data_IF_652567271182
#
_entry.id   IF_652567271182
#
_cell.length_a   1.000
_cell.length_b   1.000
_cell.length_c   1.000
_cell.angle_alpha   90.00
_cell.angle_beta   90.00
_cell.angle_gamma   90.00
#
_symmetry.space_group_name_H-M   'P 1'
#
loop_
_entity.id
_entity.type
_entity.pdbx_description
1 polymer ?
#
# COMPACT_ATOMS: atom_id res chain seq x y z
N UNK A 1 -42.06 8.97 -12.38
CA UNK A 1 -40.85 8.58 -13.24
C UNK A 1 -40.02 8.41 -11.98
N UNK A 2 -39.57 7.22 -11.57
CA UNK A 2 -38.83 7.11 -9.81
C UNK A 2 -37.62 6.70 -10.22
N UNK A 3 -36.29 7.57 -10.23
CA UNK A 3 -34.82 7.25 -10.09
C UNK A 3 -34.24 7.16 -8.33
N UNK A 4 -33.97 5.67 -7.97
CA UNK A 4 -33.99 5.08 -7.14
C UNK A 4 -32.35 4.90 -6.95
N UNK A 5 -31.65 5.90 -6.38
CA UNK A 5 -30.13 5.66 -6.30
C UNK A 5 -29.51 3.96 -5.96
N UNK A 6 -29.00 3.41 -5.94
CA UNK A 6 -28.53 2.21 -6.07
C UNK A 6 -27.15 2.58 -5.37
N UNK A 7 -26.88 2.63 -4.47
CA UNK A 7 -25.58 2.87 -3.72
C UNK A 7 -24.96 1.16 -3.63
N UNK A 8 -24.02 1.24 -4.30
CA UNK A 8 -23.38 -0.39 -4.83
C UNK A 8 -22.52 -0.16 -3.38
N UNK A 9 -23.18 -1.42 -2.55
CA UNK A 9 -22.15 -2.11 -1.49
C UNK A 9 -21.03 -2.69 -1.81
N UNK A 10 -19.79 -1.81 -0.96
CA UNK A 10 -18.59 -2.71 -0.64
C UNK A 10 -18.40 -3.88 -0.10
N UNK A 11 -17.83 -4.59 -1.51
CA UNK A 11 -17.87 -6.14 -1.38
C UNK A 11 -16.39 -6.71 -0.53
N UNK A 12 -16.34 -6.68 0.90
CA UNK A 12 -15.47 -7.19 1.33
C UNK A 12 -15.29 -8.65 1.65
N UNK A 13 -15.21 -8.74 0.23
CA UNK A 13 -15.16 -10.73 -0.53
C UNK A 13 -13.60 -10.55 -0.28
N UNK A 14 -12.56 -10.41 -0.03
CA UNK A 14 -11.59 -11.03 -0.71
C UNK A 14 -11.00 -11.85 0.86
N UNK A 15 -11.07 -11.01 2.19
CA UNK A 15 -10.81 -11.38 3.51
C UNK A 15 -11.18 -13.04 4.23
N UNK A 16 -12.98 -13.50 3.52
CA UNK A 16 -13.29 -14.76 3.88
C UNK A 16 -13.18 -15.34 3.42
N UNK A 17 -11.83 -15.52 2.13
CA UNK A 17 -11.46 -16.51 1.54
C UNK A 17 -9.67 -16.92 2.23
N UNK A 18 -9.34 -16.07 2.67
CA UNK A 18 -8.19 -16.50 3.72
C UNK A 18 -8.50 -17.21 4.84
N UNK A 19 -9.36 -17.34 5.30
CA UNK A 19 -10.22 -17.86 6.95
C UNK A 19 -10.38 -19.18 6.02
N UNK A 20 -11.35 -19.24 5.51
CA UNK A 20 -11.54 -20.96 4.88
C UNK A 20 -10.18 -21.77 3.94
N UNK A 21 -9.30 -21.15 3.69
CA UNK A 21 -8.37 -21.32 3.04
C UNK A 21 -7.33 -22.32 4.32
N UNK A 22 -6.98 -21.74 5.23
CA UNK A 22 -6.56 -22.45 5.92
C UNK A 22 -6.95 -23.64 6.95
N UNK A 23 -8.45 -23.71 6.92
CA UNK A 23 -9.06 -24.77 8.01
C UNK A 23 -8.33 -26.14 6.54
N UNK A 24 -7.95 -26.46 5.23
CA UNK A 24 -7.91 -27.71 4.41
C UNK A 24 -6.94 -28.02 4.53
N UNK A 25 -5.65 -27.27 5.03
CA UNK A 25 -4.50 -27.88 5.80
C UNK A 25 -3.49 -28.43 6.23
N UNK A 26 -4.94 -28.59 7.86
CA UNK A 26 -4.71 -29.40 9.00
C UNK A 26 -3.73 -30.82 8.71
N UNK A 27 -2.96 -30.94 8.85
CA UNK A 27 -1.99 -32.35 9.10
C UNK A 27 -2.65 -33.24 9.57
N UNK A 28 -4.12 -33.96 8.79
CA UNK A 28 -4.95 -35.36 9.43
C UNK A 28 -3.40 -36.50 9.98
N UNK A 29 -2.80 -36.94 11.00
CA UNK A 29 -2.32 -37.67 11.54
C UNK A 29 -3.10 -39.24 10.88
N UNK A 30 -2.65 -39.74 9.56
CA UNK A 30 -3.03 -40.98 9.51
C UNK A 30 -2.64 -41.76 9.89
N UNK A 31 -2.84 -42.38 11.06
CA UNK A 31 -2.48 -43.63 11.31
C UNK A 31 -2.77 -44.86 10.48
N UNK A 32 -1.58 -45.28 9.81
CA UNK A 32 -1.25 -47.05 8.94
C UNK A 32 -2.00 -47.39 9.82
N UNK A 33 -2.88 -47.95 9.48
CA UNK A 33 -3.02 -49.33 10.51
C UNK A 33 -2.48 -50.57 9.55
N UNK A 34 -1.44 -50.78 9.88
CA UNK A 34 -1.05 -51.97 8.98
C UNK A 34 -1.88 -53.26 9.58
N UNK A 35 -1.72 -54.75 8.61
CA UNK A 35 -2.92 -55.68 8.25
C UNK A 35 -2.38 -56.43 9.72
N UNK A 36 -3.22 -56.69 11.02
CA UNK A 36 -3.20 -57.11 11.90
C UNK A 36 -3.24 -59.08 11.69
N UNK A 37 -2.55 -59.28 10.94
CA UNK A 37 -2.44 -61.04 11.26
C UNK A 37 -0.78 -61.15 10.72
N UNK A 38 0.20 -60.81 11.19
CA UNK A 38 0.83 -61.80 11.42
C UNK A 38 2.21 -62.49 12.52
N UNK A 39 1.52 -63.54 13.18
CA UNK A 39 2.61 -63.72 14.34
C UNK A 39 4.01 -63.59 14.04
N UNK A 40 4.12 -62.87 14.64
CA UNK A 40 5.90 -62.17 14.19
C UNK A 40 6.52 -63.20 16.06
N UNK A 41 7.58 -64.22 15.43
CA UNK A 41 8.49 -64.18 17.13
C UNK A 41 9.27 -63.28 17.45
N UNK A 42 9.64 -62.98 18.45
CA UNK A 42 10.68 -61.82 18.74
C UNK A 42 11.62 -62.62 18.65
N UNK A 43 12.87 -61.43 17.69
CA UNK A 43 14.17 -62.20 17.42
C UNK A 43 15.42 -62.60 18.22
N UNK A 44 14.52 -62.15 19.90
CA UNK A 44 15.83 -62.45 20.91
C UNK A 44 14.88 -63.79 21.98
N UNK A 45 14.79 -64.91 22.09
CA UNK A 45 14.48 -65.71 23.14
C UNK A 45 15.63 -66.98 22.76
N UNK A 46 16.68 -67.24 21.78
CA UNK A 46 16.82 -68.64 21.64
C UNK A 46 18.85 -68.22 22.28
N UNK A 47 18.58 -67.64 23.37
CA UNK A 47 20.16 -67.57 24.08
C UNK A 47 19.87 -68.88 25.45
N UNK A 48 20.04 -69.78 25.37
CA UNK A 48 20.32 -71.18 26.42
C UNK A 48 21.66 -70.72 27.34
N UNK A 49 21.26 -70.31 28.69
CA UNK A 49 22.33 -70.07 29.69
C UNK A 49 22.62 -71.25 30.27
N UNK A 50 23.91 -71.53 30.41
CA UNK A 50 24.16 -72.53 30.93
C UNK A 50 24.35 -72.23 32.67
N UNK A 51 23.55 -73.12 33.07
CA UNK A 51 23.22 -72.85 34.73
C UNK A 51 25.17 -73.39 35.24
N UNK A 52 25.77 -72.21 35.76
CA UNK A 52 26.86 -72.26 36.56
C UNK A 52 27.01 -73.29 37.74
N UNK A 53 28.26 -73.83 37.40
CA UNK A 53 28.78 -74.67 38.66
C UNK A 53 30.05 -74.20 38.65
N UNK A 54 30.73 -74.42 40.19
CA UNK A 54 32.16 -73.01 40.42
C UNK A 54 33.20 -73.95 40.35
N UNK A 55 34.41 -74.19 39.92
CA UNK A 55 35.55 -74.34 40.21
C UNK A 55 36.60 -73.50 39.06
N UNK A 56 38.01 -73.31 39.80
CA UNK A 56 38.82 -71.96 38.91
C UNK A 56 39.90 -72.30 38.37
N UNK A 57 40.46 -71.97 36.76
CA UNK A 57 42.10 -72.04 36.73
C UNK A 57 41.77 -71.12 35.39
N UNK A 58 42.87 -70.05 35.76
CA UNK A 58 43.74 -69.30 34.91
C UNK A 58 43.45 -68.65 33.48
N UNK A 59 44.00 -67.68 32.99
CA UNK A 59 43.59 -67.04 31.41
C UNK A 59 44.75 -67.54 30.64
N UNK A 60 44.81 -67.57 29.63
CA UNK A 60 45.30 -67.09 28.31
C UNK A 60 44.85 -66.33 27.53
N UNK A 61 45.91 -65.60 26.59
CA UNK A 61 45.22 -64.28 25.78
C UNK A 61 45.00 -64.92 24.20
N UNK A 62 44.48 -63.53 23.76
CA UNK A 62 44.36 -63.15 22.28
C UNK A 62 44.44 -64.25 20.89
N UNK A 63 43.51 -63.81 20.51
CA UNK A 63 43.45 -64.48 19.01
C UNK A 63 42.55 -62.82 18.48
N UNK A 64 42.98 -61.91 17.57
CA UNK A 64 42.33 -61.02 16.62
C UNK A 64 41.63 -61.93 15.40
N UNK A 65 40.42 -61.87 14.71
CA UNK A 65 40.18 -61.98 13.56
C UNK A 65 39.59 -61.12 12.89
N UNK A 66 40.58 -60.60 11.32
CA UNK A 66 40.46 -59.65 10.71
C UNK A 66 38.84 -59.13 10.20
N UNK A 67 38.60 -58.23 9.99
CA UNK A 67 37.43 -57.42 9.23
C UNK A 67 37.65 -57.56 7.51
N UNK A 68 36.56 -58.54 7.16
CA UNK A 68 36.43 -58.42 5.61
C UNK A 68 35.65 -57.36 4.88
N UNK A 69 36.26 -56.44 3.95
CA UNK A 69 35.54 -55.81 3.37
C UNK A 69 34.46 -56.36 2.49
N UNK A 70 33.45 -56.29 2.66
CA UNK A 70 31.80 -56.51 1.91
C UNK A 70 32.48 -55.75 0.53
N UNK A 71 32.61 -56.04 -0.43
CA UNK A 71 32.40 -55.17 -1.79
C UNK A 71 31.03 -54.77 -2.19
N UNK A 72 30.48 -53.43 -2.24
CA UNK A 72 29.23 -52.88 -2.68
C UNK A 72 29.32 -52.78 -4.24
N UNK A 73 29.04 -53.89 -4.76
CA UNK A 73 28.65 -54.13 -5.93
C UNK A 73 27.08 -53.68 -5.89
N UNK A 74 27.10 -52.34 -7.03
CA UNK A 74 26.06 -51.87 -7.43
C UNK A 74 25.03 -53.02 -8.36
N UNK A 75 23.95 -53.62 -7.42
CA UNK A 75 22.91 -54.59 -7.42
C UNK A 75 22.31 -53.59 -7.96
N UNK A 76 21.66 -53.34 -9.36
CA UNK A 76 20.68 -52.54 -9.82
C UNK A 76 19.47 -53.57 -9.21
N UNK A 77 18.84 -52.97 -7.90
CA UNK A 77 17.82 -53.41 -7.70
C UNK A 77 16.58 -53.04 -8.55
N UNK A 78 15.65 -53.54 -8.89
CA UNK A 78 14.52 -52.96 -9.47
C UNK A 78 13.76 -52.34 -7.95
N UNK A 79 13.23 -51.25 -8.34
CA UNK A 79 12.80 -50.42 -6.77
C UNK A 79 11.90 -51.32 -6.22
N UNK A 80 11.88 -51.52 -4.77
CA UNK A 80 10.79 -52.85 -4.38
C UNK A 80 9.83 -51.33 -4.26
N UNK A 81 8.13 -52.22 -3.95
CA UNK A 81 7.07 -51.13 -4.17
C UNK A 81 7.42 -50.82 -3.01
N UNK A 82 7.83 -50.45 -1.93
CA UNK A 82 7.98 -49.47 -1.12
C UNK A 82 8.82 -48.53 -0.82
N UNK A 83 10.26 -48.88 -1.80
CA UNK A 83 11.26 -47.93 -2.41
C UNK A 83 10.54 -46.88 -3.41
N UNK A 84 9.38 -47.24 -4.51
CA UNK A 84 8.84 -46.38 -5.01
C UNK A 84 7.83 -45.35 -4.24
N UNK A 85 6.92 -46.25 -3.03
CA UNK A 85 6.20 -45.58 -2.65
C UNK A 85 6.93 -44.17 -1.58
N UNK A 86 8.25 -44.59 -1.40
CA UNK A 86 8.70 -43.46 -0.51
C UNK A 86 9.40 -42.17 -1.05
N UNK A 87 9.72 -42.22 -2.53
CA UNK A 87 9.79 -41.36 -3.55
C UNK A 87 8.93 -40.27 -4.20
N UNK A 88 7.32 -41.08 -3.99
CA UNK A 88 5.98 -40.28 -4.06
C UNK A 88 6.17 -39.75 -2.96
N UNK A 89 6.30 -40.15 -1.81
CA UNK A 89 6.45 -39.24 -0.63
C UNK A 89 6.98 -38.27 -0.49
N UNK A 90 8.76 -38.23 -0.43
CA UNK A 90 9.46 -37.02 -0.66
C UNK A 90 9.19 -36.57 -1.89
N UNK A 91 8.74 -36.55 -2.88
CA UNK A 91 8.62 -35.77 -3.84
C UNK A 91 7.01 -34.89 -3.22
N UNK A 92 6.11 -35.40 -2.37
CA UNK A 92 4.37 -34.54 -2.09
C UNK A 92 5.53 -33.73 -0.95
N UNK A 93 6.32 -33.95 -0.34
CA UNK A 93 6.59 -33.02 1.12
C UNK A 93 7.45 -32.29 0.54
N UNK A 94 8.59 -32.35 -0.66
CA UNK A 94 9.11 -31.48 -1.37
C UNK A 94 8.21 -30.38 -1.68
N UNK A 95 7.30 -30.67 -2.79
CA UNK A 95 6.34 -29.97 -3.37
C UNK A 95 5.92 -28.97 -2.42
N UNK A 96 4.90 -30.06 -1.23
CA UNK A 96 4.09 -28.87 -0.23
C UNK A 96 4.97 -27.94 0.52
N UNK A 97 6.90 -28.09 0.86
CA UNK A 97 7.17 -27.33 1.06
C UNK A 97 7.96 -26.29 0.32
N UNK A 98 7.40 -26.78 -0.55
CA UNK A 98 8.13 -25.24 -1.55
C UNK A 98 6.97 -24.01 -2.16
N UNK A 99 5.98 -24.70 -2.30
CA UNK A 99 4.45 -24.22 -1.96
C UNK A 99 4.03 -23.31 -0.85
N UNK A 100 4.76 -24.10 0.44
CA UNK A 100 4.88 -22.58 1.88
C UNK A 100 5.85 -22.03 1.93
N UNK A 101 7.12 -22.29 1.49
CA UNK A 101 8.22 -20.97 1.53
C UNK A 101 7.96 -19.83 0.15
N UNK A 102 7.31 -20.60 -0.95
CA UNK A 102 6.85 -19.31 -1.94
C UNK A 102 5.53 -18.88 -1.17
N UNK A 103 4.80 -19.16 -0.34
CA UNK A 103 3.44 -18.10 -0.08
C UNK A 103 4.53 -17.53 1.09
N UNK A 104 5.19 -17.82 2.25
CA UNK A 104 5.79 -17.64 2.97
C UNK A 104 6.62 -15.85 2.12
N UNK A 105 7.79 -16.27 1.21
CA UNK A 105 8.18 -15.28 1.02
C UNK A 105 7.35 -14.36 -0.36
N UNK A 106 6.12 -14.71 -0.79
CA UNK A 106 5.15 -13.78 -1.26
C UNK A 106 4.76 -13.03 0.17
N UNK A 107 4.44 -13.72 1.04
CA UNK A 107 4.11 -12.38 2.58
C UNK A 107 4.77 -11.27 2.96
N UNK A 108 6.16 -11.96 2.75
CA UNK A 108 7.10 -11.24 3.14
C UNK A 108 7.61 -10.23 2.10
N UNK A 109 7.34 -9.99 0.84
CA UNK A 109 7.40 -8.95 -0.25
C UNK A 109 6.62 -8.04 -0.21
N UNK A 110 5.08 -8.99 0.08
CA UNK A 110 4.15 -7.97 0.28
C UNK A 110 4.42 -7.03 1.69
N UNK A 111 4.97 -7.38 2.34
CA UNK A 111 4.81 -6.82 3.57
C UNK A 111 6.21 -5.77 3.73
N UNK A 112 7.52 -5.76 3.15
CA UNK A 112 8.24 -5.15 2.46
C UNK A 112 7.80 -4.33 1.99
N UNK A 113 7.02 -4.11 0.82
CA UNK A 113 6.72 -3.62 -0.09
C UNK A 113 5.16 -2.22 0.56
N UNK A 114 4.99 -2.69 1.78
CA UNK A 114 4.08 -2.24 2.66
C UNK A 114 4.89 -1.52 3.37
N UNK A 115 5.97 -1.70 3.99
CA UNK A 115 6.87 -1.07 4.85
C UNK A 115 7.84 0.19 4.20
N UNK A 116 7.83 0.03 3.21
CA UNK A 116 8.62 0.68 2.26
C UNK A 116 7.57 2.33 1.55
N UNK A 117 6.23 1.51 1.22
CA UNK A 117 5.15 2.50 1.31
C UNK A 117 5.44 3.28 2.14
N UNK A 118 5.10 2.74 3.70
CA UNK A 118 4.87 3.51 5.01
C UNK A 118 6.19 4.30 5.21
N UNK A 119 6.98 3.90 5.06
CA UNK A 119 8.58 4.89 4.98
C UNK A 119 8.83 6.35 4.24
N UNK A 120 8.30 5.64 2.67
CA UNK A 120 8.47 6.83 1.39
C UNK A 120 7.23 7.56 1.90
N UNK A 121 6.46 7.48 2.34
CA UNK A 121 4.99 8.73 2.67
C UNK A 121 5.25 9.22 4.08
N UNK A 122 6.16 8.61 4.87
CA UNK A 122 6.18 9.05 6.35
C UNK A 122 7.53 10.01 6.25
N UNK A 123 8.27 10.09 5.02
CA UNK A 123 10.05 10.34 4.98
C UNK A 123 8.85 11.98 3.70
N UNK A 124 7.96 11.61 3.21
CA UNK A 124 7.22 12.70 2.05
C UNK A 124 6.79 13.64 3.22
N UNK A 125 5.92 12.94 3.84
CA UNK A 125 5.25 13.67 4.89
C UNK A 125 5.84 14.98 5.47
N UNK A 126 6.83 14.32 6.41
CA UNK A 126 8.12 15.04 6.76
C UNK A 126 9.15 15.86 6.15
N UNK A 127 8.90 15.81 5.06
CA UNK A 127 9.49 17.08 4.30
C UNK A 127 8.86 18.28 3.75
N UNK A 128 7.39 17.98 3.89
CA UNK A 128 6.58 18.66 3.37
C UNK A 128 6.60 19.91 4.70
N UNK A 129 6.82 18.83 5.68
CA UNK A 129 6.61 19.64 7.23
C UNK A 129 7.96 21.29 7.14
N UNK A 130 7.35 22.27 7.70
CA UNK A 130 8.00 23.63 7.88
C UNK A 130 9.63 23.01 8.61
N UNK A 131 10.75 23.61 8.54
CA UNK A 131 11.48 23.21 9.10
C UNK A 131 11.26 24.28 10.53
N UNK A 132 11.79 24.04 12.00
CA UNK A 132 11.92 24.35 12.79
C UNK A 132 12.70 26.18 12.85
N UNK A 133 13.20 26.07 11.76
CA UNK A 133 13.80 27.21 11.63
C UNK A 133 12.44 28.76 11.68
N UNK A 134 11.99 28.12 10.10
CA UNK A 134 10.55 29.16 9.72
C UNK A 134 9.71 29.72 10.66
N UNK A 135 9.66 28.86 11.75
CA UNK A 135 8.59 29.58 12.74
C UNK A 135 7.27 29.35 12.69
N UNK A 136 6.83 28.82 11.41
CA UNK A 136 5.20 28.18 11.66
C UNK A 136 5.01 27.39 11.88
N UNK A 137 3.31 27.71 12.86
CA UNK A 137 2.82 27.17 13.55
C UNK A 137 1.75 25.95 12.71
N UNK A 138 1.99 24.69 12.67
CA UNK A 138 1.18 23.89 11.81
C UNK A 138 -0.18 23.55 12.81
N UNK A 139 -0.20 23.48 13.95
CA UNK A 139 -1.46 23.20 14.57
C UNK A 139 -2.07 24.04 14.71
N UNK A 140 -2.20 25.91 15.06
CA UNK A 140 -3.06 26.84 15.12
C UNK A 140 -3.27 26.86 13.65
N UNK A 141 -2.16 26.82 12.83
CA UNK A 141 -2.31 27.15 11.35
C UNK A 141 -3.67 26.52 11.04
N UNK A 142 -3.42 24.99 10.88
CA UNK A 142 -4.22 23.92 10.13
C UNK A 142 -5.05 24.63 11.01
N UNK A 143 -5.95 24.82 12.07
CA UNK A 143 -6.85 25.01 12.57
C UNK A 143 -7.69 26.27 11.88
N UNK A 144 -6.75 27.15 11.67
CA UNK A 144 -7.31 28.52 10.97
C UNK A 144 -7.94 27.99 9.68
N UNK A 145 -7.19 27.31 8.59
CA UNK A 145 -7.27 26.86 7.44
C UNK A 145 -8.82 25.96 7.49
N UNK A 146 -9.06 24.61 8.57
CA UNK A 146 -9.95 24.61 8.37
C UNK A 146 -11.29 25.06 8.77
N UNK A 147 -11.35 26.40 9.56
CA UNK A 147 -12.60 27.09 9.84
C UNK A 147 -12.87 28.07 9.19
N UNK A 148 -12.17 28.44 7.73
CA UNK A 148 -11.95 29.00 7.00
C UNK A 148 -12.55 27.96 6.06
N UNK A 149 -12.28 27.35 6.00
CA UNK A 149 -13.14 25.67 4.64
C UNK A 149 -14.35 25.99 5.14
N UNK A 150 -14.91 25.45 6.50
CA UNK A 150 -15.97 25.56 7.01
C UNK A 150 -16.77 26.89 7.11
N UNK A 151 -16.51 28.02 7.35
CA UNK A 151 -17.39 29.32 6.78
C UNK A 151 -17.77 29.25 5.54
N UNK A 152 -16.37 28.09 4.19
CA UNK A 152 -16.55 28.89 2.73
C UNK A 152 -17.90 27.82 2.48
N UNK A 153 -18.33 26.14 3.44
CA UNK A 153 -19.23 25.56 3.42
C UNK A 153 -20.60 25.91 4.09
N UNK A 154 -20.44 26.97 5.18
CA UNK A 154 -21.77 27.66 5.71
C UNK A 154 -22.29 28.58 4.85
N UNK A 155 -21.43 29.40 3.52
CA UNK A 155 -21.63 30.30 2.65
C UNK A 155 -22.53 29.51 1.40
N UNK A 156 -22.02 28.56 1.09
CA UNK A 156 -22.60 27.77 0.14
C UNK A 156 -23.81 26.85 0.42
N UNK A 157 -23.96 26.80 1.89
CA UNK A 157 -25.19 25.92 2.27
C UNK A 157 -26.41 25.99 1.23
N UNK A 158 -26.99 26.97 0.59
CA UNK A 158 -28.51 27.06 0.09
C UNK A 158 -27.37 27.32 -1.90
N UNK A 159 -26.64 26.96 -1.85
CA UNK A 159 -25.99 27.14 -3.51
C UNK A 159 -25.93 25.69 -4.01
N UNK A 160 -25.82 25.90 -5.40
CA UNK A 160 -25.81 24.49 -6.39
C UNK A 160 -24.46 23.81 -5.98
N UNK A 161 -24.70 22.59 -6.01
CA UNK A 161 -23.61 21.35 -5.54
C UNK A 161 -22.41 21.07 -5.67
N UNK A 162 -21.96 22.11 -7.03
CA UNK A 162 -20.66 22.38 -7.70
C UNK A 162 -20.17 23.77 -6.54
N UNK A 163 -20.82 24.33 -6.21
CA UNK A 163 -20.65 25.92 -5.43
C UNK A 163 -20.02 25.00 -3.98
N UNK A 164 -20.95 24.11 -3.67
CA UNK A 164 -20.80 23.53 -2.01
C UNK A 164 -19.40 22.79 -1.89
N UNK A 165 -18.88 22.05 -3.41
CA UNK A 165 -18.07 21.25 -3.04
C UNK A 165 -16.61 21.83 -3.12
N UNK A 166 -16.97 23.49 -4.10
CA UNK A 166 -15.85 23.87 -4.54
C UNK A 166 -15.56 25.11 -3.52
N UNK A 167 -16.27 25.86 -3.18
CA UNK A 167 -16.01 26.71 -2.39
C UNK A 167 -14.88 27.12 -0.93
N UNK A 168 -15.67 25.70 0.16
CA UNK A 168 -14.98 25.30 1.10
C UNK A 168 -13.10 24.46 0.29
N UNK A 169 -13.17 24.09 -0.53
CA UNK A 169 -11.95 24.11 -0.94
C UNK A 169 -11.12 25.14 -1.35
N UNK A 170 -11.57 25.89 -2.18
CA UNK A 170 -11.04 27.16 -2.52
C UNK A 170 -10.59 28.42 -1.48
N UNK A 171 -11.10 28.32 -0.63
CA UNK A 171 -11.18 29.31 1.10
C UNK A 171 -10.25 28.69 1.65
N UNK A 172 -10.61 27.35 1.73
CA UNK A 172 -8.99 26.45 2.48
C UNK A 172 -8.00 26.11 2.20
N UNK A 173 -7.59 26.14 0.46
CA UNK A 173 -6.89 26.18 -0.62
C UNK A 173 -5.89 28.09 -0.39
N UNK A 174 -7.06 29.03 -0.24
CA UNK A 174 -6.45 30.47 -0.21
C UNK A 174 -5.83 30.81 1.61
N UNK A 175 -6.35 29.86 2.52
CA UNK A 175 -6.26 30.26 3.92
C UNK A 175 -4.97 29.22 4.09
N UNK A 176 -4.90 28.53 3.86
CA UNK A 176 -3.60 27.22 3.63
C UNK A 176 -2.38 28.83 3.08
N UNK A 177 -2.69 29.25 2.05
CA UNK A 177 -1.17 29.76 1.50
C UNK A 177 -1.23 31.13 2.52
N UNK A 178 -2.38 31.57 2.49
CA UNK A 178 -1.87 33.07 3.37
C UNK A 178 -1.58 32.28 5.21
N UNK A 179 -1.87 31.48 5.55
CA UNK A 179 -1.11 30.90 7.04
C UNK A 179 -0.03 29.90 7.06
N UNK A 180 -0.30 29.17 6.06
CA UNK A 180 0.89 28.33 5.98
C UNK A 180 2.11 28.89 5.05
N UNK A 181 2.68 30.03 4.53
CA UNK A 181 2.86 29.84 3.08
C UNK A 181 4.42 28.80 2.63
N UNK A 182 5.37 28.80 3.98
CA UNK A 182 6.23 27.61 3.33
C UNK A 182 5.99 26.54 3.31
N UNK A 183 4.96 25.63 4.08
CA UNK A 183 4.50 24.19 3.91
C UNK A 183 3.61 24.44 2.77
N UNK A 184 2.76 25.31 2.10
CA UNK A 184 2.09 25.43 0.49
C UNK A 184 3.02 25.32 -0.53
N UNK A 185 4.20 25.86 -0.11
CA UNK A 185 5.25 25.96 -1.34
C UNK A 185 5.88 24.80 -1.58
N UNK A 186 6.05 24.06 -0.66
CA UNK A 186 6.74 22.83 -0.09
C UNK A 186 5.62 21.69 -0.87
N UNK A 187 4.33 21.91 -0.99
CA UNK A 187 3.34 20.99 -1.53
C UNK A 187 3.53 21.18 -3.02
N UNK A 188 3.30 22.72 -2.79
CA UNK A 188 3.30 22.88 -4.84
C UNK A 188 4.49 22.59 -4.89
N UNK A 189 6.16 22.85 -4.67
CA UNK A 189 7.48 21.94 -5.46
C UNK A 189 7.29 20.85 -4.95
N UNK A 190 6.81 20.30 -4.64
CA UNK A 190 6.55 18.53 -5.02
C UNK A 190 5.30 17.88 -5.46
N UNK A 191 4.41 19.01 -6.19
CA UNK A 191 3.52 18.71 -6.57
C UNK A 191 3.97 18.53 -8.74
N UNK A 192 4.65 19.67 -8.39
CA UNK A 192 5.67 20.02 -9.81
C UNK A 192 6.57 19.39 -9.92
N UNK A 193 7.51 18.20 -9.00
CA UNK A 193 8.26 17.53 -9.14
C UNK A 193 7.33 16.08 -9.85
N UNK A 194 6.58 15.69 -9.32
CA UNK A 194 5.19 14.87 -9.59
C UNK A 194 5.25 14.51 -11.34
N UNK A 195 4.42 16.17 -11.55
CA UNK A 195 3.67 16.20 -12.90
C UNK A 195 4.69 16.35 -13.69
N UNK A 196 6.09 16.84 -13.42
CA UNK A 196 7.23 16.86 -14.30
C UNK A 196 7.39 15.27 -14.84
N UNK A 197 7.53 14.26 -14.37
CA UNK A 197 7.40 12.91 -14.88
C UNK A 197 6.60 12.86 -15.88
N UNK A 198 5.21 13.53 -15.98
CA UNK A 198 4.61 13.36 -16.69
C UNK A 198 4.01 14.98 -18.01
N UNK A 199 4.64 14.63 -18.98
CA UNK A 199 4.73 15.81 -19.52
C UNK A 199 3.75 16.39 -20.19
N UNK A 200 3.15 16.36 -20.49
CA UNK A 200 1.35 16.43 -20.90
C UNK A 200 0.82 17.17 -19.68
N UNK A 201 0.84 16.89 -18.57
CA UNK A 201 0.19 17.25 -17.74
C UNK A 201 0.87 18.62 -17.41
N UNK A 202 2.41 18.56 -17.20
CA UNK A 202 3.22 20.04 -16.92
C UNK A 202 3.34 21.20 -17.69
N UNK A 203 3.18 20.79 -19.25
CA UNK A 203 2.99 21.39 -20.12
C UNK A 203 1.11 21.89 -20.34
N UNK A 204 0.43 21.66 -19.29
CA UNK A 204 -1.35 22.15 -18.91
C UNK A 204 -0.99 22.74 -18.84
N UNK A 205 -0.10 22.38 -17.22
CA UNK A 205 0.05 23.46 -16.34
C UNK A 205 0.55 25.23 -16.55
N UNK A 206 1.76 24.87 -17.54
CA UNK A 206 2.20 26.05 -17.50
C UNK A 206 1.61 26.44 -18.72
N UNK A 207 0.68 26.33 -19.93
CA UNK A 207 -0.25 26.56 -20.28
C UNK A 207 -0.83 27.57 -19.86
N UNK A 208 -1.99 27.01 -18.80
CA UNK A 208 -2.84 27.38 -17.64
C UNK A 208 -2.63 28.30 -17.19
N UNK A 209 -1.23 28.91 -16.53
CA UNK A 209 -0.70 29.38 -15.60
C UNK A 209 -0.28 30.85 -16.93
N UNK A 210 -0.08 30.77 -17.36
CA UNK A 210 0.21 31.73 -19.06
C UNK A 210 -1.06 32.46 -19.15
N UNK A 211 -2.30 31.73 -19.67
CA UNK A 211 -3.54 32.17 -19.88
C UNK A 211 -3.95 32.61 -18.67
N UNK A 212 -3.90 32.29 -17.71
CA UNK A 212 -4.57 33.20 -16.52
C UNK A 212 -3.88 34.54 -16.05
N UNK A 213 -2.55 34.22 -16.48
CA UNK A 213 -1.43 35.95 -16.39
C UNK A 213 -1.89 36.56 -17.37
N UNK A 214 -2.26 36.29 -18.56
CA UNK A 214 -2.78 37.23 -20.18
C UNK A 214 -3.69 37.75 -19.59
N UNK A 215 -5.12 36.52 -18.82
CA UNK A 215 -6.43 37.00 -18.79
C UNK A 215 -6.09 37.92 -17.38
N UNK A 216 -5.50 38.00 -16.59
CA UNK A 216 -5.31 39.03 -15.92
C UNK A 216 -5.18 40.59 -16.11
N UNK A 217 -3.88 40.36 -16.93
CA UNK A 217 -2.78 41.50 -17.98
C UNK A 217 -4.20 42.11 -19.10
N UNK A 218 -5.07 41.35 -19.49
CA UNK A 218 -5.96 42.27 -20.18
C UNK A 218 -7.20 42.55 -19.87
N UNK A 219 -7.87 41.57 -18.61
CA UNK A 219 -8.61 42.15 -17.62
C UNK A 219 -8.35 43.84 -17.14
N UNK A 220 -7.26 44.41 -16.15
CA UNK A 220 -6.59 45.35 -16.20
C UNK A 220 -6.38 46.25 -16.85
N UNK A 221 -6.20 45.78 -18.90
CA UNK A 221 -6.22 47.17 -19.05
C UNK A 221 -7.29 47.37 -19.66
N UNK A 222 -8.59 46.34 -19.99
CA UNK A 222 -9.91 46.69 -20.12
C UNK A 222 -10.67 47.37 -18.99
N UNK A 223 -10.28 46.89 -18.00
CA UNK A 223 -10.81 47.79 -16.78
C UNK A 223 -10.43 49.65 -16.21
N UNK A 224 -9.51 49.66 -17.34
CA UNK A 224 -8.68 51.23 -17.72
C UNK A 224 -9.67 51.92 -18.67
N UNK A 225 -10.15 51.42 -19.75
CA UNK A 225 -10.59 51.70 -20.49
C UNK A 225 -11.85 52.00 -20.56
N UNK A 226 -13.02 50.76 -19.46
CA UNK A 226 -14.03 51.14 -19.25
C UNK A 226 -13.89 52.27 -17.96
N UNK A 227 -13.20 52.37 -17.23
CA UNK A 227 -13.16 53.86 -16.60
C UNK A 227 -13.43 54.51 -17.43
N UNK A 228 -12.26 54.86 -18.44
CA UNK A 228 -12.50 56.19 -19.19
C UNK A 228 -13.51 56.27 -20.07
N UNK A 229 -14.20 55.26 -20.69
CA UNK A 229 -15.87 55.21 -21.37
C UNK A 229 -16.75 55.38 -20.42
N UNK A 230 -16.75 55.80 -19.03
CA UNK A 230 -17.33 55.86 -18.06
C UNK A 230 -17.43 57.77 -17.78
N UNK A 231 -16.01 57.95 -17.55
CA UNK A 231 -15.69 59.05 -17.19
C UNK A 231 -16.01 60.09 -18.74
N UNK A 232 -15.96 59.67 -19.58
CA UNK A 232 -16.44 60.33 -21.17
C UNK A 232 -17.87 60.77 -21.20
N UNK A 233 -18.70 59.71 -20.80
CA UNK A 233 -20.37 59.82 -20.69
C UNK A 233 -20.78 60.21 -19.55
N UNK A 234 -19.95 60.60 -18.50
CA UNK A 234 -20.57 61.24 -17.46
C UNK A 234 -20.24 62.95 -17.21
N UNK A 235 -19.10 63.09 -18.54
CA UNK A 235 -18.58 64.61 -18.99
C UNK A 235 -19.28 65.06 -20.23
N UNK A 236 -19.83 64.29 -21.00
CA UNK A 236 -20.99 64.43 -22.05
C UNK A 236 -22.44 64.71 -21.76
N UNK A 237 -23.08 63.76 -20.55
CA UNK A 237 -24.04 64.06 -19.77
C UNK A 237 -24.04 65.76 -19.51
N UNK A 238 -22.71 65.40 -19.11
CA UNK A 238 -22.93 66.85 -17.94
C UNK A 238 -22.97 68.56 -19.03
N UNK A 239 -21.97 67.98 -19.98
CA UNK A 239 -21.72 69.44 -21.04
C UNK A 239 -23.42 69.15 -21.46
N UNK A 240 -24.23 68.38 -21.80
CA UNK A 240 -25.43 67.99 -22.81
C UNK A 240 -26.73 69.26 -21.43
N UNK A 241 -26.57 68.67 -20.15
CA UNK A 241 -27.37 69.45 -19.20
C UNK A 241 -27.06 70.88 -19.14
N UNK A 242 -25.48 71.31 -19.09
CA UNK A 242 -24.85 72.50 -18.82
C UNK A 242 -25.41 73.59 -20.40
N UNK A 243 -25.54 72.62 -21.26
CA UNK A 243 -26.30 73.68 -22.46
C UNK A 243 -27.41 73.09 -22.54
N UNK A 244 -27.97 73.02 -21.90
CA UNK A 244 -29.80 72.85 -21.40
C UNK A 244 -29.98 74.45 -21.09
N UNK A 245 -29.24 74.09 -19.87
CA UNK A 245 -29.51 75.42 -19.02
C UNK A 245 -28.92 76.76 -19.35
N UNK A 246 -28.01 76.69 -20.44
CA UNK A 246 -27.26 77.98 -21.01
C UNK A 246 -28.20 78.00 -21.82
N UNK A 247 -29.03 77.58 -22.50
CA UNK A 247 -30.09 77.95 -24.09
C UNK A 247 -31.53 78.45 -22.88
N UNK A 248 -31.58 78.73 -22.09
CA UNK A 248 -32.60 79.49 -21.31
C UNK A 248 -34.30 78.72 -21.68
N UNK A 249 -34.46 77.58 -21.11
CA UNK A 249 -35.61 77.14 -20.58
C UNK A 249 -35.42 77.24 -19.23
#
# INVERSE_FOLDING_TARGET
>A
MASRVVFSRCSLAPLATMALGGMALAPATVFAEGPSDFKRKPIYDDYDIPTANPAPVTPPPVAATPVEPVDDEERHHSPTPTERLAVHIGRGRLALYKYAVAAENKVNETMDSAFNLEQSFTSTIASLAPSRESGEQLMPGAIYVLVAAMAGSIITRNRSIILRASLPLALGIGAGWTVLPVTMRNISDLTWKYEQRFPVIAESHVRLRESITNSISFAKAHSQVGVRYVDEKVTDAREAVEGWVQKGK
#
